data_IF_592564997417
#
_entry.id   IF_592564997417
#
_cell.length_a   1.000
_cell.length_b   1.000
_cell.length_c   1.000
_cell.angle_alpha   90.00
_cell.angle_beta   90.00
_cell.angle_gamma   90.00
#
_symmetry.space_group_name_H-M   'P 1'
#
loop_
_entity.id
_entity.type
_entity.pdbx_description
1 polymer ?
#
# COMPACT_ATOMS: atom_id res chain seq x y z
N UNK A 1 18.58 75.27 56.31
CA UNK A 1 17.44 73.73 57.04
C UNK A 1 16.90 73.41 56.12
N UNK A 2 16.61 72.55 55.56
CA UNK A 2 15.68 71.56 55.30
C UNK A 2 15.96 70.16 55.03
N UNK A 3 15.42 69.26 55.87
CA UNK A 3 15.15 68.18 56.26
C UNK A 3 14.82 67.52 54.85
N UNK A 4 15.43 66.15 54.06
CA UNK A 4 14.83 65.31 53.18
C UNK A 4 14.55 64.49 53.58
N UNK A 5 12.97 63.75 53.59
CA UNK A 5 12.60 62.46 54.10
C UNK A 5 12.53 62.09 52.58
N UNK A 6 13.53 60.90 52.83
CA UNK A 6 13.44 59.84 52.09
C UNK A 6 12.45 58.31 52.37
N UNK A 7 11.48 58.37 51.61
CA UNK A 7 10.54 57.28 51.77
C UNK A 7 10.84 56.17 50.63
N UNK A 8 11.38 55.33 51.64
CA UNK A 8 12.00 53.94 51.21
C UNK A 8 10.56 53.07 50.78
N UNK A 9 10.38 52.93 49.40
CA UNK A 9 9.62 51.88 48.85
C UNK A 9 9.54 50.59 49.26
N UNK A 10 8.77 50.45 49.90
CA UNK A 10 8.44 48.79 50.19
C UNK A 10 8.55 47.96 49.15
N UNK A 11 9.38 46.48 48.69
CA UNK A 11 9.10 45.76 48.16
C UNK A 11 7.94 44.60 48.59
N UNK A 12 7.53 44.78 47.75
CA UNK A 12 6.19 43.87 47.62
C UNK A 12 6.72 42.35 47.37
N UNK A 13 6.17 41.67 48.41
CA UNK A 13 6.68 39.93 48.64
C UNK A 13 5.86 39.48 47.53
N UNK A 14 6.65 38.64 46.33
CA UNK A 14 5.89 38.04 45.10
C UNK A 14 4.75 37.10 45.87
N UNK A 15 2.92 37.21 45.39
CA UNK A 15 2.50 36.11 45.70
C UNK A 15 2.68 34.61 46.15
N UNK A 16 2.67 34.15 47.36
CA UNK A 16 2.91 32.86 47.73
C UNK A 16 1.76 31.83 46.74
N UNK A 17 2.28 31.24 45.96
CA UNK A 17 1.89 29.94 44.96
C UNK A 17 1.38 28.93 46.24
N UNK A 18 -0.05 29.23 45.97
CA UNK A 18 -0.90 27.98 47.03
C UNK A 18 -0.37 26.71 46.56
N UNK A 19 0.55 25.80 47.26
CA UNK A 19 0.78 24.86 46.62
C UNK A 19 -0.51 23.56 47.59
N UNK A 20 -1.73 23.92 47.97
CA UNK A 20 -2.41 22.83 48.31
C UNK A 20 -3.48 22.40 47.08
N UNK A 21 -3.55 21.99 46.09
CA UNK A 21 -4.45 21.51 44.90
C UNK A 21 -3.52 19.96 45.18
N UNK A 22 -3.93 19.00 45.65
CA UNK A 22 -3.59 18.05 45.35
C UNK A 22 -3.22 17.22 44.40
N UNK A 23 -2.28 16.79 43.78
CA UNK A 23 -1.36 16.75 42.63
C UNK A 23 -1.98 15.32 41.79
N UNK A 24 -3.01 14.64 42.25
CA UNK A 24 -3.37 13.01 42.23
C UNK A 24 -5.14 13.52 41.62
N UNK A 25 -5.52 14.69 41.97
CA UNK A 25 -6.74 15.20 41.04
C UNK A 25 -6.77 15.45 40.17
N UNK A 26 -5.65 16.00 39.43
CA UNK A 26 -5.31 16.47 38.22
C UNK A 26 -4.68 15.56 37.18
N UNK A 27 -4.26 14.37 37.65
CA UNK A 27 -3.59 13.14 36.94
C UNK A 27 -4.72 12.10 36.98
N UNK A 28 -5.81 12.24 37.52
CA UNK A 28 -7.00 11.57 36.98
C UNK A 28 -7.70 11.90 36.18
N UNK A 29 -8.09 13.18 36.13
CA UNK A 29 -9.14 14.12 35.57
C UNK A 29 -8.40 13.87 34.00
N UNK A 30 -7.45 14.38 33.94
CA UNK A 30 -5.84 14.51 32.46
C UNK A 30 -6.05 13.02 31.85
N UNK A 31 -6.12 12.15 32.72
CA UNK A 31 -6.25 11.00 32.02
C UNK A 31 -7.65 10.18 31.63
N UNK A 32 -8.91 10.57 32.38
CA UNK A 32 -10.20 10.68 32.17
C UNK A 32 -10.42 11.06 30.60
N UNK A 33 -9.90 12.21 30.58
CA UNK A 33 -9.82 13.21 29.42
C UNK A 33 -9.33 12.96 28.27
N UNK A 34 -7.95 12.00 28.50
CA UNK A 34 -7.64 11.12 27.47
C UNK A 34 -8.21 10.30 26.86
N UNK A 35 -8.27 9.26 27.80
CA UNK A 35 -9.17 8.41 27.52
C UNK A 35 -10.49 8.75 26.71
N UNK A 36 -11.11 9.57 26.86
CA UNK A 36 -12.45 9.93 26.41
C UNK A 36 -12.32 10.28 25.08
N UNK A 37 -10.94 11.16 24.70
CA UNK A 37 -10.71 11.99 23.40
C UNK A 37 -10.13 10.35 22.67
N UNK A 38 -9.48 9.20 23.06
CA UNK A 38 -9.47 8.29 22.57
C UNK A 38 -10.68 7.22 22.28
N UNK A 39 -11.58 6.97 23.35
CA UNK A 39 -12.38 6.55 23.05
C UNK A 39 -13.40 5.78 21.86
N UNK A 40 -13.64 7.35 21.35
CA UNK A 40 -14.55 7.19 19.70
C UNK A 40 -13.53 6.45 18.55
N UNK A 41 -12.23 6.67 18.67
CA UNK A 41 -11.42 5.92 18.04
C UNK A 41 -11.09 4.18 18.02
N UNK A 42 -10.94 4.03 19.54
CA UNK A 42 -10.96 2.85 20.04
C UNK A 42 -12.26 1.80 19.68
N UNK A 43 -13.23 3.02 19.72
CA UNK A 43 -14.40 1.78 19.50
C UNK A 43 -14.54 1.77 18.10
N UNK A 44 -14.52 2.52 17.41
CA UNK A 44 -14.47 2.54 16.25
C UNK A 44 -13.33 1.16 15.52
N UNK A 45 -12.19 1.31 16.08
CA UNK A 45 -11.46 0.19 15.78
C UNK A 45 -11.84 -1.24 16.15
N UNK A 46 -12.52 -1.50 17.28
CA UNK A 46 -13.37 -2.83 17.81
C UNK A 46 -14.66 -3.14 17.21
N UNK A 47 -14.99 -1.98 16.55
CA UNK A 47 -16.31 -2.51 16.07
C UNK A 47 -16.03 -2.73 14.58
N UNK A 48 -14.87 -2.11 13.66
CA UNK A 48 -14.98 -2.43 11.97
C UNK A 48 -13.64 -3.15 11.78
N UNK A 49 -12.64 -3.36 12.89
CA UNK A 49 -11.21 -4.13 12.93
C UNK A 49 -11.88 -5.35 13.42
N UNK A 50 -11.61 -5.63 14.71
CA UNK A 50 -11.69 -6.47 15.79
C UNK A 50 -12.48 -7.24 15.55
N UNK A 51 -13.76 -6.86 15.68
CA UNK A 51 -15.00 -7.78 15.20
C UNK A 51 -14.81 -8.62 14.34
N UNK A 52 -15.19 -7.80 12.92
CA UNK A 52 -15.09 -8.64 11.73
C UNK A 52 -14.02 -9.41 11.30
N UNK A 53 -13.00 -9.14 11.97
CA UNK A 53 -11.46 -10.20 12.09
C UNK A 53 -12.14 -11.47 13.02
N UNK A 54 -12.20 -11.29 14.21
CA UNK A 54 -12.93 -12.14 15.17
C UNK A 54 -14.14 -12.98 14.26
N UNK A 55 -15.16 -12.66 13.59
CA UNK A 55 -15.85 -13.40 13.07
C UNK A 55 -15.95 -14.30 11.69
N UNK A 56 -14.61 -13.63 10.91
CA UNK A 56 -13.97 -14.39 10.10
C UNK A 56 -13.34 -15.44 10.49
N UNK A 57 -12.40 -15.52 11.57
CA UNK A 57 -12.07 -16.90 12.98
C UNK A 57 -13.18 -17.51 12.58
N UNK A 58 -14.13 -16.72 13.48
CA UNK A 58 -14.98 -18.23 13.76
C UNK A 58 -16.08 -18.49 12.79
N UNK A 59 -16.25 -18.28 11.36
CA UNK A 59 -17.15 -18.83 9.77
C UNK A 59 -15.57 -19.43 9.54
N UNK A 60 -14.65 -19.48 9.54
CA UNK A 60 -13.54 -20.40 9.20
C UNK A 60 -13.53 -21.66 9.77
N UNK A 61 -14.15 -21.31 10.88
CA UNK A 61 -14.39 -23.07 11.60
C UNK A 61 -16.01 -23.83 11.32
N UNK A 62 -16.53 -22.79 10.67
CA UNK A 62 -18.18 -23.37 10.68
C UNK A 62 -18.24 -23.91 8.91
N UNK A 63 -18.98 -24.60 8.53
CA UNK A 63 -19.59 -24.37 7.05
C UNK A 63 -20.65 -23.78 7.39
N UNK A 64 -20.82 -22.96 6.08
CA UNK A 64 -22.51 -22.32 6.25
C UNK A 64 -22.66 -22.55 4.69
N UNK A 65 -23.90 -23.28 4.75
CA UNK A 65 -25.03 -23.58 3.14
C UNK A 65 -25.92 -22.48 3.44
N UNK A 66 -25.93 -21.34 3.05
CA UNK A 66 -26.60 -20.59 2.66
C UNK A 66 -28.11 -21.38 2.15
N UNK A 67 -28.09 -22.14 1.30
CA UNK A 67 -28.91 -22.76 0.10
C UNK A 67 -29.93 -23.63 1.04
N UNK A 68 -29.52 -24.73 1.87
CA UNK A 68 -29.59 -25.27 2.43
C UNK A 68 -30.00 -25.10 4.00
N UNK A 69 -29.44 -23.92 4.58
CA UNK A 69 -30.10 -22.92 5.98
C UNK A 69 -29.57 -23.43 6.97
N UNK A 70 -28.29 -24.62 6.37
CA UNK A 70 -27.76 -25.24 7.71
C UNK A 70 -26.07 -24.58 7.51
N UNK A 71 -25.74 -24.10 9.38
CA UNK A 71 -24.84 -23.34 9.60
C UNK A 71 -24.36 -24.42 10.52
N UNK A 72 -22.79 -25.32 10.50
CA UNK A 72 -22.46 -26.86 11.21
C UNK A 72 -20.99 -26.28 11.53
N UNK A 73 -20.39 -26.48 12.38
CA UNK A 73 -19.41 -26.40 13.66
C UNK A 73 -18.34 -27.11 13.05
N UNK A 74 -17.22 -27.32 11.78
CA UNK A 74 -16.74 -28.27 11.45
C UNK A 74 -15.23 -28.02 11.41
N UNK A 75 -14.80 -27.27 12.78
CA UNK A 75 -13.55 -27.52 13.29
C UNK A 75 -12.82 -26.76 12.20
N UNK A 76 -11.61 -27.53 12.43
CA UNK A 76 -10.50 -27.59 10.94
C UNK A 76 -10.49 -27.74 9.81
N UNK A 77 -12.02 -28.54 9.54
CA UNK A 77 -12.31 -29.33 8.57
C UNK A 77 -11.91 -28.26 7.08
N UNK A 78 -12.17 -26.90 7.17
CA UNK A 78 -12.07 -25.99 5.96
C UNK A 78 -10.43 -25.27 5.74
N UNK A 79 -9.75 -25.99 6.69
CA UNK A 79 -8.32 -26.20 6.78
C UNK A 79 -7.69 -27.03 5.71
N UNK A 80 -7.95 -27.90 6.35
CA UNK A 80 -7.58 -29.35 5.54
C UNK A 80 -7.85 -29.45 3.78
N UNK A 81 -8.94 -28.91 3.89
CA UNK A 81 -9.41 -28.79 2.48
C UNK A 81 -8.62 -27.58 1.76
N UNK A 82 -7.91 -26.93 2.21
CA UNK A 82 -6.73 -26.03 1.92
C UNK A 82 -5.75 -27.22 1.23
N UNK A 83 -5.19 -28.23 1.80
CA UNK A 83 -3.99 -28.91 1.16
C UNK A 83 -4.49 -29.98 0.03
N UNK A 84 -6.08 -30.08 -0.21
CA UNK A 84 -6.46 -31.08 -1.38
C UNK A 84 -6.83 -29.59 -2.19
N UNK A 85 -7.30 -28.89 -2.22
CA UNK A 85 -7.17 -28.10 -3.60
C UNK A 85 -6.34 -27.63 -4.62
N UNK A 86 -6.26 -28.30 -5.56
CA UNK A 86 -5.74 -28.04 -6.62
C UNK A 86 -5.59 -26.63 -7.36
N UNK A 87 -6.55 -26.08 -7.41
CA UNK A 87 -6.58 -24.65 -7.51
C UNK A 87 -5.37 -24.16 -6.95
N UNK A 88 -5.41 -24.19 -5.65
CA UNK A 88 -4.78 -23.05 -4.49
C UNK A 88 -3.11 -22.47 -4.79
N UNK A 89 -2.58 -23.52 -5.22
CA UNK A 89 -1.25 -23.35 -6.21
C UNK A 89 -0.93 -22.76 -7.20
N UNK A 90 -1.86 -22.81 -7.88
CA UNK A 90 -2.40 -22.01 -9.07
C UNK A 90 -2.36 -20.38 -8.63
N UNK A 91 -2.99 -20.29 -7.97
CA UNK A 91 -3.76 -18.92 -7.91
C UNK A 91 -2.49 -18.23 -6.74
N UNK A 92 -1.97 -19.10 -5.24
CA UNK A 92 -0.73 -18.39 -5.00
C UNK A 92 0.41 -18.16 -5.94
N UNK A 93 0.56 -18.65 -7.13
CA UNK A 93 1.69 -18.66 -8.17
C UNK A 93 1.49 -17.22 -8.75
N UNK A 94 0.55 -17.51 -9.22
CA UNK A 94 -0.88 -16.53 -9.72
C UNK A 94 -0.64 -14.82 -8.91
N UNK A 95 -1.09 -14.90 -7.87
CA UNK A 95 -0.99 -13.87 -7.00
C UNK A 95 0.73 -13.38 -6.55
N UNK A 96 1.70 -14.12 -6.89
CA UNK A 96 2.97 -13.77 -6.77
C UNK A 96 3.84 -13.33 -7.78
N UNK A 97 2.95 -13.70 -8.85
CA UNK A 97 3.83 -13.24 -9.91
C UNK A 97 2.79 -11.62 -10.15
N UNK A 98 2.13 -11.76 -10.26
CA UNK A 98 1.03 -10.34 -9.99
C UNK A 98 2.41 -9.25 -9.17
N UNK A 99 2.25 -9.77 -7.90
CA UNK A 99 2.68 -8.79 -6.84
C UNK A 99 4.17 -8.68 -7.40
N UNK A 100 5.23 -9.36 -7.66
CA UNK A 100 6.55 -9.50 -7.84
C UNK A 100 6.37 -8.27 -9.11
N UNK A 101 5.83 -8.74 -10.26
CA UNK A 101 5.44 -7.88 -11.43
C UNK A 101 5.10 -6.47 -10.98
N UNK A 102 3.71 -6.40 -10.62
CA UNK A 102 3.56 -4.99 -10.18
C UNK A 102 4.96 -4.09 -9.03
N UNK A 103 5.26 -4.87 -7.90
CA UNK A 103 6.61 -4.11 -7.64
C UNK A 103 7.56 -3.82 -7.83
N UNK A 104 8.05 -4.62 -8.66
CA UNK A 104 9.10 -4.47 -9.49
C UNK A 104 9.09 -3.36 -10.92
N UNK A 105 8.12 -3.66 -11.75
CA UNK A 105 7.65 -2.15 -12.52
C UNK A 105 7.38 -0.91 -11.97
N UNK A 106 6.08 -1.10 -11.20
CA UNK A 106 5.91 -0.38 -10.67
C UNK A 106 7.04 0.83 -9.52
N UNK A 107 7.72 -0.06 -8.92
CA UNK A 107 8.95 1.37 -8.15
C UNK A 107 9.67 1.11 -9.05
N UNK A 108 10.24 0.71 -9.82
CA UNK A 108 11.50 1.02 -11.02
C UNK A 108 10.71 1.70 -11.80
N UNK A 109 9.66 2.07 -12.29
CA UNK A 109 9.65 2.86 -13.37
C UNK A 109 9.15 4.14 -12.63
N UNK A 110 8.53 4.48 -11.53
CA UNK A 110 8.39 5.80 -10.42
C UNK A 110 9.64 6.30 -9.89
N UNK A 111 10.56 5.71 -9.54
CA UNK A 111 11.90 5.38 -9.59
C UNK A 111 12.84 6.46 -10.47
N UNK A 112 12.34 5.72 -11.95
CA UNK A 112 13.37 6.72 -12.98
C UNK A 112 12.54 7.38 -13.41
N UNK A 113 10.91 7.75 -14.06
CA UNK A 113 10.42 8.81 -13.74
C UNK A 113 10.77 9.88 -12.81
N UNK A 114 11.06 9.90 -11.18
CA UNK A 114 11.02 10.74 -10.30
C UNK A 114 12.46 11.28 -10.68
N UNK A 115 13.74 10.21 -10.52
CA UNK A 115 15.09 10.91 -11.45
C UNK A 115 15.12 11.65 -12.17
N UNK A 116 14.29 11.29 -12.98
CA UNK A 116 14.10 12.64 -14.86
C UNK A 116 13.57 14.10 -14.33
N UNK A 117 12.63 13.75 -14.02
CA UNK A 117 11.26 14.75 -13.17
C UNK A 117 11.76 15.60 -12.31
N UNK A 118 13.67 15.16 -11.65
CA UNK A 118 14.16 16.02 -10.54
C UNK A 118 14.85 17.08 -11.04
N UNK A 119 15.20 16.66 -12.79
CA UNK A 119 15.77 17.90 -13.17
C UNK A 119 15.24 18.83 -13.55
N UNK A 120 16.20 20.38 -13.26
CA UNK A 120 15.48 21.37 -13.92
C UNK A 120 15.15 21.94 -15.40
N UNK A 121 13.91 20.69 -16.13
CA UNK A 121 13.61 20.67 -17.19
C UNK A 121 12.60 22.04 -17.18
N UNK A 122 12.26 22.37 -18.78
CA UNK A 122 11.07 23.34 -19.02
C UNK A 122 9.57 22.00 -18.95
N UNK A 123 8.65 21.95 -18.41
CA UNK A 123 7.33 21.33 -18.68
C UNK A 123 7.51 20.17 -17.68
N UNK A 124 8.28 19.69 -16.50
CA UNK A 124 8.00 18.94 -15.37
C UNK A 124 6.63 19.28 -14.99
N UNK A 125 6.39 20.30 -14.81
CA UNK A 125 4.63 20.23 -14.01
C UNK A 125 3.46 19.32 -15.27
N UNK A 126 3.78 19.53 -16.44
CA UNK A 126 2.85 18.83 -16.94
C UNK A 126 2.98 17.77 -17.31
N UNK A 127 4.72 16.66 -17.30
CA UNK A 127 4.46 15.51 -17.21
C UNK A 127 4.32 14.66 -15.49
N UNK A 128 4.75 15.64 -14.55
CA UNK A 128 4.26 15.48 -13.17
C UNK A 128 2.69 15.03 -13.21
N UNK A 129 1.41 16.36 -13.83
CA UNK A 129 -0.32 16.29 -13.86
C UNK A 129 -0.53 15.06 -14.43
N UNK A 130 0.45 14.83 -15.83
CA UNK A 130 -0.23 13.67 -16.28
C UNK A 130 0.33 12.18 -15.83
N UNK A 131 1.40 11.70 -15.58
CA UNK A 131 1.44 10.65 -14.41
C UNK A 131 0.80 10.34 -13.49
N UNK A 132 0.42 11.34 -13.04
CA UNK A 132 -0.59 11.70 -11.38
C UNK A 132 -2.00 11.28 -11.52
N UNK A 133 -2.04 11.94 -12.77
CA UNK A 133 -4.00 11.81 -13.28
C UNK A 133 -4.68 10.33 -13.38
N UNK A 134 -3.64 9.74 -13.73
CA UNK A 134 -4.63 8.62 -13.34
C UNK A 134 -5.09 8.10 -11.82
N UNK A 135 -4.33 8.38 -10.57
CA UNK A 135 -4.48 8.08 -9.65
C UNK A 135 -5.86 8.75 -9.47
N UNK A 136 -6.52 10.07 -9.81
CA UNK A 136 -7.47 10.75 -9.20
C UNK A 136 -8.82 9.46 -10.05
N UNK A 137 -8.71 8.82 -11.22
CA UNK A 137 -9.48 8.34 -11.97
C UNK A 137 -10.51 6.96 -10.93
N UNK A 138 -11.31 6.74 -10.84
CA UNK A 138 -12.25 5.74 -10.16
C UNK A 138 -11.05 4.67 -10.43
N UNK A 139 -10.97 3.55 -9.84
CA UNK A 139 -10.37 2.27 -10.33
C UNK A 139 -11.15 1.24 -10.89
N UNK A 140 -12.82 1.46 -11.00
CA UNK A 140 -13.60 0.59 -11.95
C UNK A 140 -13.56 1.60 -13.30
N UNK A 141 -13.76 3.01 -12.94
CA UNK A 141 -13.44 3.41 -15.04
C UNK A 141 -12.57 3.09 -15.81
N UNK A 142 -11.42 2.95 -14.84
CA UNK A 142 -9.85 2.91 -15.32
C UNK A 142 -9.87 1.56 -15.91
N UNK A 143 -10.25 0.43 -14.93
CA UNK A 143 -10.25 -0.56 -15.46
C UNK A 143 -11.62 -1.03 -16.55
N UNK A 144 -12.38 -0.52 -16.44
CA UNK A 144 -13.20 -0.61 -18.08
C UNK A 144 -12.79 -0.06 -19.49
N UNK A 145 -12.07 1.30 -18.95
CA UNK A 145 -11.53 2.14 -20.26
C UNK A 145 -9.99 0.94 -20.80
N UNK A 146 -9.63 0.46 -19.88
CA UNK A 146 -8.38 -0.22 -20.75
C UNK A 146 -8.64 -1.64 -21.04
N UNK A 147 -10.58 -2.17 -19.89
CA UNK A 147 -10.87 -3.39 -20.63
C UNK A 147 -10.90 -3.66 -22.23
N UNK A 148 -11.56 -1.91 -22.92
CA UNK A 148 -12.16 -1.25 -23.98
C UNK A 148 -10.93 -1.36 -24.87
N UNK A 149 -9.77 -0.57 -24.35
CA UNK A 149 -8.28 -0.75 -25.69
C UNK A 149 -7.89 -2.24 -25.59
N UNK A 150 -7.89 -3.04 -24.46
CA UNK A 150 -7.19 -3.81 -24.56
C UNK A 150 -7.63 -5.38 -25.10
N UNK A 151 -9.34 -5.09 -26.01
CA UNK A 151 -9.93 -5.96 -26.90
C UNK A 151 -9.10 -6.44 -27.72
N UNK A 152 -9.55 -7.71 -28.73
CA UNK A 152 -8.79 -8.07 -29.92
C UNK A 152 -8.99 -6.81 -31.17
N UNK A 153 -10.10 -5.87 -31.51
CA UNK A 153 -10.46 -5.13 -32.13
C UNK A 153 -10.45 -3.55 -31.35
N UNK A 154 -9.52 -3.87 -30.16
CA UNK A 154 -9.26 -2.36 -29.56
C UNK A 154 -8.51 -1.82 -29.88
N UNK A 155 -8.43 -0.13 -28.95
CA UNK A 155 -7.14 0.72 -29.63
C UNK A 155 -5.59 0.40 -29.47
N UNK A 156 -5.32 -0.37 -28.40
CA UNK A 156 -4.26 -1.12 -28.77
C UNK A 156 -3.56 -2.00 -29.83
N UNK A 157 -4.70 -2.54 -30.24
CA UNK A 157 -4.15 -3.39 -31.61
C UNK A 157 -4.44 -2.67 -32.60
N UNK A 158 -5.58 -1.88 -32.74
CA UNK A 158 -5.13 -1.05 -33.53
C UNK A 158 -4.41 0.13 -33.87
N UNK A 159 -3.75 0.44 -32.73
CA UNK A 159 -2.61 1.58 -33.22
C UNK A 159 -1.21 0.11 -33.72
N UNK A 160 -1.79 -0.71 -33.56
CA UNK A 160 -0.02 -1.63 -33.76
C UNK A 160 -0.46 -2.11 -35.37
N UNK A 161 -1.57 -2.19 -35.36
CA UNK A 161 -2.35 -3.22 -37.14
C UNK A 161 -1.41 -1.36 -37.72
N UNK A 162 -1.06 -0.15 -37.40
CA UNK A 162 -1.52 0.94 -38.00
C UNK A 162 0.55 0.98 -38.73
N UNK A 163 1.09 0.22 -37.91
CA UNK A 163 2.64 -0.27 -37.86
C UNK A 163 2.90 -1.50 -38.49
N UNK A 164 1.90 -2.18 -38.96
CA UNK A 164 1.82 -3.53 -39.47
C UNK A 164 2.43 -4.72 -38.50
N UNK A 165 1.50 -4.75 -37.28
CA UNK A 165 2.26 -5.91 -36.27
C UNK A 165 0.35 -6.31 -35.83
N UNK A 166 0.34 -7.74 -35.75
CA UNK A 166 -0.65 -7.90 -35.51
C UNK A 166 -0.86 -8.12 -33.82
N UNK A 167 -1.58 -7.32 -33.39
CA UNK A 167 -1.39 -7.92 -31.55
C UNK A 167 -1.88 -8.89 -31.11
N UNK A 168 -1.28 -9.32 -29.95
CA UNK A 168 -1.70 -10.47 -29.26
C UNK A 168 -3.28 -10.04 -28.77
N UNK A 169 -3.80 -11.60 -28.45
CA UNK A 169 -5.00 -11.28 -27.29
C UNK A 169 -4.43 -10.82 -25.49
N UNK A 170 -4.31 -9.75 -25.31
CA UNK A 170 -3.99 -9.07 -24.27
C UNK A 170 -4.66 -9.41 -23.03
N UNK A 171 -6.35 -9.96 -23.09
CA UNK A 171 -6.59 -10.35 -22.13
C UNK A 171 -7.00 -12.06 -21.69
N UNK A 172 -6.94 -12.16 -22.99
CA UNK A 172 -7.08 -14.05 -22.96
C UNK A 172 -6.05 -14.76 -23.14
N UNK A 173 -4.63 -14.42 -23.72
CA UNK A 173 -3.23 -15.05 -24.04
C UNK A 173 -3.05 -15.41 -22.84
N UNK A 174 -2.51 -16.42 -22.97
CA UNK A 174 -2.02 -17.42 -22.15
C UNK A 174 -0.09 -16.42 -21.51
N UNK A 175 0.18 -15.69 -20.74
CA UNK A 175 1.05 -14.71 -20.38
C UNK A 175 0.70 -13.37 -20.67
N UNK A 176 -0.08 -13.33 -21.41
CA UNK A 176 -0.55 -11.61 -21.83
C UNK A 176 -1.51 -10.93 -20.87
N UNK A 177 -2.40 -12.04 -20.57
CA UNK A 177 -3.06 -11.96 -19.51
C UNK A 177 -2.61 -11.22 -18.19
N UNK A 178 -1.85 -11.77 -17.26
CA UNK A 178 -1.26 -11.24 -16.26
C UNK A 178 -0.38 -10.10 -16.23
N UNK A 179 0.00 -10.00 -17.42
CA UNK A 179 1.14 -9.01 -17.80
C UNK A 179 0.21 -7.58 -18.25
N UNK A 180 -0.67 -7.62 -18.79
CA UNK A 180 -2.15 -6.75 -18.96
C UNK A 180 -2.68 -6.35 -17.70
N UNK A 181 -2.66 -6.92 -16.99
CA UNK A 181 -3.13 -6.98 -15.79
C UNK A 181 -2.35 -5.79 -14.79
N UNK A 182 -1.19 -6.06 -14.58
CA UNK A 182 0.22 -6.04 -14.46
C UNK A 182 0.45 -4.16 -15.05
N UNK A 183 0.52 -4.16 -16.39
CA UNK A 183 0.71 -2.97 -16.97
C UNK A 183 -0.08 -1.74 -16.46
N UNK A 184 -1.51 -2.32 -16.87
CA UNK A 184 -2.87 -1.51 -16.39
C UNK A 184 -2.77 -1.07 -14.71
N UNK A 185 -2.34 -1.80 -13.81
CA UNK A 185 -2.26 -1.33 -12.90
C UNK A 185 -0.85 -0.44 -12.27
N UNK A 186 0.21 -0.65 -12.85
CA UNK A 186 1.58 0.22 -13.19
C UNK A 186 1.57 1.53 -13.45
N UNK A 187 0.50 1.50 -14.29
CA UNK A 187 0.05 2.82 -14.99
C UNK A 187 -0.97 3.39 -14.09
N UNK A 188 -1.68 2.76 -13.42
CA UNK A 188 -2.58 3.57 -11.75
C UNK A 188 -2.01 4.22 -11.42
N UNK A 189 -0.63 3.44 -10.70
CA UNK A 189 -0.17 4.01 -9.40
C UNK A 189 0.99 4.38 -9.25
N UNK A 190 1.31 4.54 -10.42
CA UNK A 190 2.91 4.79 -10.69
C UNK A 190 3.37 6.10 -10.45
N UNK A 191 2.53 7.35 -11.18
CA UNK A 191 2.35 8.58 -10.60
C UNK A 191 2.26 8.87 -9.18
N UNK A 192 1.43 8.03 -8.16
CA UNK A 192 1.71 8.21 -6.67
C UNK A 192 2.92 7.78 -6.36
N UNK A 193 3.71 6.81 -6.76
CA UNK A 193 5.13 6.61 -6.33
C UNK A 193 5.89 7.44 -6.58
N UNK A 194 6.14 7.80 -8.07
CA UNK A 194 6.71 8.71 -8.41
C UNK A 194 7.15 9.99 -7.75
N UNK A 195 5.66 10.83 -7.13
CA UNK A 195 5.21 11.76 -6.43
C UNK A 195 6.64 11.69 -5.17
N UNK A 196 6.08 10.58 -4.58
CA UNK A 196 6.49 9.81 -3.38
C UNK A 196 8.44 10.16 -3.49
N UNK A 197 8.70 9.65 -4.19
CA UNK A 197 10.22 9.49 -4.77
C UNK A 197 11.01 10.95 -5.09
N UNK A 198 10.35 11.77 -5.78
CA UNK A 198 10.76 13.06 -5.92
C UNK A 198 10.53 13.90 -4.73
N UNK A 199 9.58 13.81 -4.07
CA UNK A 199 9.78 14.42 -2.65
C UNK A 199 10.94 13.73 -2.09
N UNK A 200 11.39 13.11 -2.06
CA UNK A 200 12.08 11.97 -1.40
C UNK A 200 13.91 12.80 -2.07
N UNK A 201 13.72 12.84 -3.34
CA UNK A 201 15.32 13.45 -3.99
C UNK A 201 15.07 14.58 -3.87
N UNK A 202 14.19 15.81 -3.44
CA UNK A 202 14.38 16.88 -3.20
C UNK A 202 14.79 17.24 -1.96
N UNK A 203 14.74 16.17 -0.65
CA UNK A 203 15.26 16.48 0.60
C UNK A 203 17.02 15.59 0.44
N UNK A 204 16.98 15.57 -0.84
CA UNK A 204 18.90 14.51 -0.39
C UNK A 204 19.69 16.24 -1.12
N UNK A 205 20.50 15.85 0.39
CA UNK A 205 21.88 17.42 -0.21
C UNK A 205 22.44 17.79 -0.76
N UNK A 206 22.30 19.14 -1.75
CA UNK A 206 23.84 18.94 -3.00
C UNK A 206 24.49 18.98 -3.12
N UNK A 207 25.21 18.83 -1.44
CA UNK A 207 26.80 19.36 -1.02
C UNK A 207 27.40 18.14 -1.18
N UNK A 208 26.54 16.60 -1.03
CA UNK A 208 27.02 15.42 -1.69
C UNK A 208 27.36 14.90 -2.74
N UNK A 209 26.71 15.82 -4.13
CA UNK A 209 26.77 15.64 -5.22
C UNK A 209 28.08 16.32 -5.53
N UNK A 210 27.95 17.71 -4.84
CA UNK A 210 29.49 18.56 -5.37
C UNK A 210 30.50 17.51 -4.40
N UNK A 211 30.54 17.19 -3.70
CA UNK A 211 31.79 16.65 -3.23
C UNK A 211 32.04 15.11 -3.91
N UNK A 212 31.16 14.24 -4.42
CA UNK A 212 31.30 13.24 -5.42
C UNK A 212 31.89 13.27 -6.50
N UNK A 213 31.32 14.48 -7.02
CA UNK A 213 32.05 15.30 -8.60
C UNK A 213 33.78 15.45 -8.77
N UNK A 214 33.63 16.04 -7.37
CA UNK A 214 34.94 16.67 -6.92
C UNK A 214 36.28 15.38 -6.80
N UNK A 215 35.30 14.47 -6.20
CA UNK A 215 35.86 12.99 -6.39
C UNK A 215 36.51 12.27 -7.46
N UNK A 216 35.23 12.68 -7.98
CA UNK A 216 35.11 12.21 -10.08
C UNK A 216 34.38 11.02 -10.12
N UNK A 217 33.25 10.88 -9.15
CA UNK A 217 32.57 10.06 -9.13
C UNK A 217 31.50 10.25 -10.47
N UNK A 218 30.99 8.95 -11.14
CA UNK A 218 30.08 8.83 -12.12
C UNK A 218 28.70 8.78 -11.45
N UNK A 219 27.98 9.57 -12.40
CA UNK A 219 26.25 10.10 -12.09
C UNK A 219 25.81 8.45 -11.76
N UNK A 220 26.38 7.28 -12.57
CA UNK A 220 25.38 6.58 -11.61
C UNK A 220 26.17 5.73 -10.78
N UNK A 221 27.67 6.38 -10.22
CA UNK A 221 28.22 5.91 -8.84
C UNK A 221 27.63 6.92 -8.16
N UNK A 222 27.28 8.09 -8.05
CA UNK A 222 26.51 8.79 -7.43
C UNK A 222 25.01 8.55 -7.12
N UNK A 223 24.26 8.05 -8.41
CA UNK A 223 22.89 7.16 -7.79
C UNK A 223 22.93 6.11 -7.07
N UNK A 224 23.72 5.10 -7.17
CA UNK A 224 23.38 3.87 -6.31
C UNK A 224 24.39 4.18 -5.11
N UNK A 225 25.22 5.12 -4.55
CA UNK A 225 26.27 5.37 -3.79
C UNK A 225 25.73 6.46 -2.75
N UNK A 226 25.28 7.14 -3.04
CA UNK A 226 24.50 8.61 -2.48
C UNK A 226 22.54 8.47 -2.51
N UNK A 227 22.19 8.31 -3.66
CA UNK A 227 20.82 8.87 -4.04
C UNK A 227 19.62 7.62 -3.27
N UNK A 228 20.34 6.08 -3.96
CA UNK A 228 19.60 4.85 -3.29
C UNK A 228 19.65 4.67 -1.68
N UNK A 229 20.64 5.06 -1.22
CA UNK A 229 21.34 4.85 0.19
C UNK A 229 19.96 6.42 0.83
N UNK A 230 20.14 7.68 0.66
CA UNK A 230 19.64 7.94 1.14
C UNK A 230 18.46 8.78 1.06
N UNK A 231 17.53 7.99 -0.19
CA UNK A 231 15.89 7.75 -0.04
C UNK A 231 15.51 6.30 -0.03
N UNK A 232 16.48 5.68 0.73
CA UNK A 232 15.90 3.85 1.56
C UNK A 232 14.88 4.05 2.34
N UNK A 233 14.83 5.05 3.14
CA UNK A 233 13.50 5.13 3.87
C UNK A 233 12.40 5.34 2.90
N UNK A 234 12.29 6.20 1.97
CA UNK A 234 11.28 5.93 1.26
C UNK A 234 10.49 4.86 -0.22
N UNK A 235 11.89 4.23 -0.30
CA UNK A 235 11.99 2.80 -1.26
C UNK A 235 11.26 2.09 -0.17
N UNK A 236 11.43 1.91 1.37
CA UNK A 236 10.94 0.70 1.81
C UNK A 236 9.50 1.02 2.05
N UNK A 237 9.09 2.17 2.21
CA UNK A 237 7.58 2.77 2.70
C UNK A 237 6.76 2.19 1.62
N UNK A 238 7.10 2.63 0.21
CA UNK A 238 6.47 2.69 -1.21
C UNK A 238 6.31 1.32 -1.03
N UNK A 239 7.60 0.18 -0.80
CA UNK A 239 7.38 -1.33 -1.42
C UNK A 239 6.88 -1.37 -0.72
N UNK A 240 6.44 -1.68 0.46
CA UNK A 240 5.44 -2.22 1.62
C UNK A 240 4.27 -1.78 1.26
N UNK A 241 3.82 -0.57 1.26
CA UNK A 241 2.42 -0.30 0.58
C UNK A 241 2.20 -0.84 -0.83
N UNK A 242 2.97 -0.91 -1.87
CA UNK A 242 2.93 -1.46 -2.98
C UNK A 242 2.62 -2.89 -2.89
N UNK A 243 3.58 -3.77 -2.02
CA UNK A 243 2.86 -5.25 -1.86
C UNK A 243 1.86 -5.27 -1.25
N UNK A 244 1.49 -4.81 -0.25
CA UNK A 244 0.12 -5.00 0.66
C UNK A 244 -1.02 -4.27 -0.75
N UNK A 245 -0.96 -3.34 -1.28
CA UNK A 245 -1.80 -3.20 -2.52
C UNK A 245 -1.87 -4.39 -3.37
N UNK A 246 -0.46 -4.95 -3.59
CA UNK A 246 -0.44 -5.86 -4.86
C UNK A 246 -1.14 -7.23 -4.19
N UNK A 247 -1.26 -7.49 -3.21
CA UNK A 247 -1.92 -8.52 -2.56
C UNK A 247 -3.25 -8.83 -2.58
N UNK A 248 -3.60 -7.68 -2.15
CA UNK A 248 -5.08 -7.16 -2.42
C UNK A 248 -5.85 -6.79 -3.70
N UNK A 249 -5.39 -6.84 -4.57
CA UNK A 249 -5.94 -6.50 -5.92
C UNK A 249 -6.96 -7.37 -6.43
N UNK A 250 -8.31 -7.05 -6.77
CA UNK A 250 -9.91 -7.65 -7.45
C UNK A 250 -10.33 -6.83 -8.40
N UNK A 251 -10.54 -6.04 -8.17
CA UNK A 251 -11.42 -4.96 -9.67
C UNK A 251 -11.01 -5.56 -10.73
N UNK A 252 -9.50 -5.18 -11.11
CA UNK A 252 -8.74 -5.03 -12.41
C UNK A 252 -9.10 -6.62 -12.59
N UNK A 253 -8.78 -7.72 -11.94
CA UNK A 253 -8.81 -9.15 -12.58
C UNK A 253 -10.13 -9.26 -12.42
N UNK A 254 -11.13 -8.94 -11.51
CA UNK A 254 -12.43 -9.14 -11.84
C UNK A 254 -13.44 -8.72 -13.17
N UNK A 255 -13.02 -7.57 -13.27
CA UNK A 255 -13.47 -6.69 -14.45
C UNK A 255 -12.54 -7.05 -16.26
N UNK A 256 -11.58 -6.93 -15.77
CA UNK A 256 -10.42 -7.56 -17.48
C UNK A 256 -10.47 -8.65 -17.61
N UNK A 257 -9.87 -10.05 -16.80
CA UNK A 257 -9.59 -11.16 -17.29
C UNK A 257 -10.44 -12.87 -16.52
N UNK A 258 -11.52 -11.79 -15.39
CA UNK A 258 -12.12 -13.03 -14.57
C UNK A 258 -11.74 -14.03 -14.16
N UNK A 259 -10.19 -13.77 -13.84
CA UNK A 259 -9.34 -14.98 -13.59
C UNK A 259 -8.70 -15.97 -14.56
N UNK A 260 -9.27 -16.00 -15.98
CA UNK A 260 -8.70 -16.09 -16.97
C UNK A 260 -7.70 -15.80 -18.06
N UNK A 261 -6.72 -16.17 -18.75
CA UNK A 261 -7.36 -17.90 -19.16
C UNK A 261 -7.15 -19.01 -17.52
N UNK A 262 -8.11 -20.17 -17.91
CA UNK A 262 -8.29 -20.76 -16.71
C UNK A 262 -8.38 -20.69 -15.51
N UNK A 263 -6.62 -20.61 -14.81
CA UNK A 263 -6.89 -19.65 -13.51
C UNK A 263 -5.23 -19.05 -13.37
N UNK A 264 -4.76 -18.67 -14.63
CA UNK A 264 -3.49 -17.78 -14.57
C UNK A 264 -3.39 -16.72 -14.27
N UNK A 265 -4.40 -15.44 -13.62
CA UNK A 265 -4.72 -14.53 -13.53
C UNK A 265 -5.71 -14.51 -12.35
N UNK A 266 -5.85 -15.59 -11.62
CA UNK A 266 -7.00 -15.58 -10.43
C UNK A 266 -5.86 -15.51 -9.54
N UNK A 267 -6.14 -14.25 -8.62
CA UNK A 267 -4.95 -13.62 -7.47
C UNK A 267 -6.33 -14.18 -5.98
N UNK A 268 -5.18 -14.21 -5.15
CA UNK A 268 -6.11 -15.03 -3.49
C UNK A 268 -7.04 -14.26 -3.12
N UNK A 269 -7.18 -13.23 -3.26
CA UNK A 269 -8.56 -12.10 -3.26
C UNK A 269 -9.46 -12.52 -4.06
N UNK A 270 -9.26 -12.84 -5.26
CA UNK A 270 -10.23 -13.25 -6.52
C UNK A 270 -11.07 -14.26 -6.32
N UNK A 271 -9.94 -15.53 -6.12
CA UNK A 271 -10.35 -16.60 -5.57
C UNK A 271 -11.12 -16.68 -4.53
N UNK A 272 -10.62 -16.23 -3.48
CA UNK A 272 -11.38 -15.64 -2.23
C UNK A 272 -13.08 -15.23 -2.47
N UNK A 273 -13.05 -14.57 -3.53
CA UNK A 273 -14.28 -13.82 -3.69
C UNK A 273 -15.48 -15.20 -4.32
N UNK A 274 -14.75 -15.60 -5.04
CA UNK A 274 -15.23 -17.24 -6.26
C UNK A 274 -16.10 -17.57 -5.01
N UNK A 275 -14.83 -18.56 -4.21
CA UNK A 275 -15.32 -19.39 -3.11
C UNK A 275 -16.44 -18.98 -2.39
N UNK A 276 -16.32 -17.76 -1.46
CA UNK A 276 -17.13 -17.27 -0.70
C UNK A 276 -18.71 -16.94 -1.33
N UNK A 277 -18.92 -16.21 -2.56
CA UNK A 277 -20.17 -15.47 -3.35
C UNK A 277 -20.24 -16.20 -4.36
N UNK A 278 -19.73 -17.02 -5.17
CA UNK A 278 -20.47 -17.30 -6.31
C UNK A 278 -20.56 -18.75 -6.24
N UNK A 279 -19.54 -19.47 -5.40
CA UNK A 279 -19.64 -21.09 -5.23
C UNK A 279 -20.43 -21.20 -3.81
N UNK A 280 -20.77 -19.97 -2.84
CA UNK A 280 -21.40 -20.04 -1.23
C UNK A 280 -20.69 -20.72 -0.09
N UNK A 281 -19.61 -20.91 -0.70
CA UNK A 281 -18.84 -22.04 0.61
C UNK A 281 -17.73 -21.21 1.26
N UNK A 282 -18.64 -20.37 2.11
CA UNK A 282 -18.57 -18.89 2.87
C UNK A 282 -17.78 -19.40 4.08
N UNK A 283 -17.85 -20.86 4.49
CA UNK A 283 -16.30 -21.13 6.02
C UNK A 283 -15.11 -21.28 4.95
N UNK A 284 -14.85 -21.52 3.84
CA UNK A 284 -13.65 -22.09 3.20
C UNK A 284 -13.17 -20.42 2.64
N UNK A 285 -13.77 -19.58 2.03
CA UNK A 285 -13.86 -18.18 1.46
C UNK A 285 -13.03 -17.76 3.21
N UNK A 286 -14.02 -17.86 4.47
CA UNK A 286 -13.23 -17.44 5.62
C UNK A 286 -11.75 -17.46 5.55
N UNK A 287 -11.71 -19.00 5.37
CA UNK A 287 -9.89 -19.67 5.51
C UNK A 287 -9.25 -18.72 4.70
N UNK A 288 -9.43 -18.98 3.58
CA UNK A 288 -9.06 -18.17 2.47
C UNK A 288 -8.06 -17.07 2.84
N UNK A 289 -9.36 -15.84 4.00
CA UNK A 289 -9.13 -14.43 4.09
C UNK A 289 -7.87 -14.67 5.57
N UNK A 290 -8.17 -15.78 6.13
CA UNK A 290 -6.76 -15.79 7.31
C UNK A 290 -5.47 -16.37 6.30
N UNK A 291 -5.76 -16.69 5.63
CA UNK A 291 -4.13 -17.07 4.58
C UNK A 291 -3.74 -15.60 4.09
N UNK A 292 -4.37 -15.01 3.65
CA UNK A 292 -4.51 -14.20 3.04
C UNK A 292 -3.76 -12.80 3.91
N UNK A 293 -4.17 -12.68 5.25
CA UNK A 293 -4.05 -12.47 6.01
C UNK A 293 -2.74 -12.30 6.87
N UNK A 294 -2.35 -13.83 7.03
CA UNK A 294 -1.04 -14.35 7.38
C UNK A 294 -0.07 -13.91 6.45
N UNK A 295 -0.66 -14.19 5.17
CA UNK A 295 0.30 -13.73 4.37
C UNK A 295 1.20 -12.11 3.94
N UNK A 296 -0.17 -11.60 4.45
CA UNK A 296 0.06 -10.00 4.29
C UNK A 296 0.90 -9.69 5.67
N UNK A 297 0.60 -10.20 6.16
CA UNK A 297 0.87 -9.96 8.32
C UNK A 297 2.85 -10.52 7.84
N UNK A 298 3.50 -11.16 7.32
CA UNK A 298 4.20 -12.29 7.58
C UNK A 298 5.40 -11.26 6.52
N UNK A 299 5.17 -11.11 5.45
CA UNK A 299 5.56 -10.23 4.49
C UNK A 299 5.76 -8.75 4.87
N UNK A 300 4.28 -8.21 5.71
CA UNK A 300 4.60 -6.94 6.29
C UNK A 300 5.88 -6.57 7.50
N UNK A 301 5.94 -7.96 8.17
CA UNK A 301 7.00 -8.06 9.64
C UNK A 301 8.59 -8.52 8.55
N UNK A 302 8.16 -8.92 7.70
CA UNK A 302 9.60 -9.34 7.25
C UNK A 302 10.26 -8.23 6.80
N UNK A 303 9.61 -7.32 5.68
CA UNK A 303 10.12 -5.83 5.52
C UNK A 303 10.15 -4.94 6.19
N UNK A 304 9.50 -4.68 7.74
CA UNK A 304 9.87 -4.27 8.44
C UNK A 304 11.27 -4.45 9.38
N UNK A 305 11.54 -5.80 9.65
CA UNK A 305 13.14 -6.42 10.08
C UNK A 305 13.87 -6.60 9.09
N UNK A 306 13.69 -6.07 7.81
CA UNK A 306 14.85 -5.43 6.71
C UNK A 306 14.95 -3.99 6.67
N UNK A 307 14.10 -3.32 7.46
CA UNK A 307 14.55 -1.90 7.43
C UNK A 307 15.87 -1.44 8.63
N UNK A 308 15.68 -2.55 9.61
CA UNK A 308 17.07 -2.37 10.69
C UNK A 308 18.75 -1.91 9.50
N UNK A 309 18.49 -2.75 8.34
CA UNK A 309 20.04 -3.20 7.58
C UNK A 309 19.52 -2.58 6.00
N UNK A 310 18.64 -2.00 6.09
CA UNK A 310 18.76 -0.86 4.27
C UNK A 310 18.68 0.21 4.58
N UNK A 311 17.79 0.59 6.07
CA UNK A 311 17.43 2.79 5.90
C UNK A 311 18.51 3.18 6.92
N UNK A 312 19.66 3.51 6.35
CA UNK A 312 20.46 4.59 6.80
C UNK A 312 19.93 6.05 7.60
N UNK A 313 19.83 5.80 8.78
CA UNK A 313 19.67 7.32 9.69
C UNK A 313 20.68 7.87 9.81
N UNK A 314 20.87 9.41 9.37
CA UNK A 314 21.51 10.48 9.74
C UNK A 314 21.19 10.18 11.27
N UNK A 315 22.03 9.95 12.02
CA UNK A 315 22.18 9.88 13.92
C UNK A 315 22.93 11.58 13.82
#
# INVERSE_FOLDING_TARGET
MSQTDTTVGGVEAPPTRDRSRPYWTSRRRDQLTGYLFIAPQLLGSVVFVILPLILVVWYSLHEWNVLAGTFEFVGTENYANLADDTNLGSVLRATGLFSVGLVVFNLGLALLLAVLLNQKLRGTIVFRTLFFSPVVVSLVAWTIVWGFLLQDNGGVNGLLDTVGVDGPNWLRGEGTAMLSVVVVQVFKNVGLNMVLFLAALQGVPAELYEAAEVDGASRLRQFWRITVPMISPTILLTSIITVVGSLQVFAQIAVLTQGGPGTSTTVLVYYLYQQAFQFHHFGYGATLSIVLFVIVLALTVLQWQMRKRWVHHES
#
